data_IF_863763146539
#
_entry.id   IF_863763146539
#
_cell.length_a   1.000
_cell.length_b   1.000
_cell.length_c   1.000
_cell.angle_alpha   90.00
_cell.angle_beta   90.00
_cell.angle_gamma   90.00
#
_symmetry.space_group_name_H-M   'P 1'
#
loop_
_entity.id
_entity.type
_entity.pdbx_description
1 polymer ?
#
# COMPACT_ATOMS: atom_id res chain seq x y z
N UNK A 1 44.10 26.76 -22.31
CA UNK A 1 43.63 25.91 -20.67
C UNK A 1 42.17 25.69 -21.60
N UNK A 2 41.97 25.08 -22.88
CA UNK A 2 40.30 24.98 -23.14
C UNK A 2 39.70 24.04 -23.02
N UNK A 3 38.98 23.99 -21.52
CA UNK A 3 38.18 22.92 -21.01
C UNK A 3 37.32 22.69 -22.21
N UNK A 4 36.49 21.24 -22.58
CA UNK A 4 36.16 20.56 -23.71
C UNK A 4 34.74 20.19 -23.13
N UNK A 5 33.89 21.72 -23.24
CA UNK A 5 32.26 22.01 -23.21
C UNK A 5 31.15 20.79 -23.46
N UNK A 6 31.68 19.82 -24.50
CA UNK A 6 31.64 19.23 -24.76
C UNK A 6 31.59 17.45 -23.87
N UNK A 7 32.54 17.33 -23.38
CA UNK A 7 32.84 16.21 -22.34
C UNK A 7 31.36 17.12 -20.80
N UNK A 8 31.93 18.03 -20.44
CA UNK A 8 30.78 18.57 -19.41
C UNK A 8 29.57 18.40 -19.58
N UNK A 9 29.08 18.70 -20.62
CA UNK A 9 27.55 18.75 -21.43
C UNK A 9 26.76 17.31 -21.65
N UNK A 10 27.98 16.13 -21.38
CA UNK A 10 27.53 14.79 -22.04
C UNK A 10 27.33 14.01 -20.24
N UNK A 11 28.48 14.46 -19.55
CA UNK A 11 28.17 14.18 -18.06
C UNK A 11 27.35 14.20 -17.22
N UNK A 12 26.70 15.52 -17.11
CA UNK A 12 25.53 16.48 -17.07
C UNK A 12 24.02 15.62 -17.51
N UNK A 13 24.12 15.30 -18.21
CA UNK A 13 22.74 14.64 -19.24
C UNK A 13 22.80 13.15 -18.59
N UNK A 14 24.13 12.85 -18.43
CA UNK A 14 24.24 11.25 -17.85
C UNK A 14 23.63 10.89 -16.59
N UNK A 15 24.43 12.30 -15.75
CA UNK A 15 24.07 12.28 -14.34
C UNK A 15 22.23 13.18 -13.72
N UNK A 16 22.23 13.36 -14.45
CA UNK A 16 20.48 13.84 -14.96
C UNK A 16 19.55 13.06 -14.93
N UNK A 17 20.01 12.05 -15.93
CA UNK A 17 19.31 10.75 -16.69
C UNK A 17 18.91 9.52 -15.40
N UNK A 18 20.57 9.66 -14.72
CA UNK A 18 20.61 8.27 -13.75
C UNK A 18 19.65 8.65 -12.67
N UNK A 19 19.89 9.78 -12.23
CA UNK A 19 18.83 10.77 -11.13
C UNK A 19 17.17 10.52 -11.60
N UNK A 20 17.16 10.83 -12.56
CA UNK A 20 15.52 10.97 -13.22
C UNK A 20 14.82 9.29 -12.97
N UNK A 21 15.46 8.23 -13.58
CA UNK A 21 15.80 6.50 -13.28
C UNK A 21 15.39 6.24 -11.68
N UNK A 22 16.50 6.77 -11.08
CA UNK A 22 16.13 6.03 -9.80
C UNK A 22 14.61 7.11 -8.69
N UNK A 23 13.98 8.23 -9.64
CA UNK A 23 13.30 9.28 -9.01
C UNK A 23 12.13 8.21 -9.54
N UNK A 24 12.29 7.54 -10.99
CA UNK A 24 10.92 7.25 -11.74
C UNK A 24 10.72 5.50 -11.07
N UNK A 25 12.15 4.68 -10.47
CA UNK A 25 12.22 3.36 -10.18
C UNK A 25 11.31 3.03 -8.93
N UNK A 26 10.55 3.81 -7.89
CA UNK A 26 9.50 3.95 -7.01
C UNK A 26 8.11 2.95 -7.65
N UNK A 27 8.40 2.17 -7.77
CA UNK A 27 7.16 1.05 -8.07
C UNK A 27 5.93 1.50 -6.93
N UNK A 28 5.22 2.46 -6.86
CA UNK A 28 4.28 2.55 -5.83
C UNK A 28 3.53 1.27 -5.25
N UNK A 29 3.90 0.62 -4.72
CA UNK A 29 3.44 -0.54 -4.07
C UNK A 29 2.05 -0.26 -3.43
N UNK A 30 0.90 -0.15 -4.30
CA UNK A 30 -0.04 -0.02 -3.57
C UNK A 30 -0.72 -1.00 -2.58
N UNK A 31 -1.02 -0.74 -1.05
CA UNK A 31 -1.13 -1.94 -0.60
C UNK A 31 -2.44 -2.91 -1.15
N UNK A 32 -2.45 -4.03 -0.81
CA UNK A 32 -3.14 -4.64 -1.92
C UNK A 32 -4.85 -5.02 -0.51
N UNK A 33 -6.03 -4.80 -1.24
CA UNK A 33 -7.26 -5.15 -0.36
C UNK A 33 -6.95 -6.68 -0.42
N UNK A 34 -7.19 -6.84 1.55
CA UNK A 34 -7.75 -8.81 1.64
C UNK A 34 -8.91 -8.66 1.97
N UNK A 35 -9.49 -9.80 1.59
CA UNK A 35 -10.59 -10.21 1.59
C UNK A 35 -10.60 -11.43 2.83
N UNK A 36 -11.39 -11.15 4.05
CA UNK A 36 -11.31 -11.63 5.05
C UNK A 36 -12.55 -12.43 5.09
N UNK A 37 -12.57 -13.68 4.88
CA UNK A 37 -13.86 -14.45 5.02
C UNK A 37 -14.47 -14.98 6.15
N UNK A 38 -15.15 -14.93 6.76
CA UNK A 38 -15.91 -14.85 8.18
C UNK A 38 -15.40 -13.83 9.21
N UNK A 39 -16.46 -13.49 10.09
CA UNK A 39 -15.92 -12.47 10.92
C UNK A 39 -15.87 -13.17 12.62
N UNK A 40 -15.85 -14.73 12.65
CA UNK A 40 -15.16 -15.42 13.96
C UNK A 40 -14.06 -15.24 13.96
N UNK A 41 -13.41 -15.72 15.33
CA UNK A 41 -12.03 -16.06 16.01
C UNK A 41 -10.92 -15.33 15.25
N UNK A 42 -10.89 -16.18 14.17
CA UNK A 42 -9.91 -16.41 12.92
C UNK A 42 -9.83 -15.28 12.19
N UNK A 43 -11.36 -14.57 11.53
CA UNK A 43 -11.22 -13.69 10.59
C UNK A 43 -10.83 -12.72 11.33
N UNK A 44 -11.61 -12.24 12.57
CA UNK A 44 -11.10 -11.24 13.75
C UNK A 44 -10.18 -10.79 14.46
N UNK A 45 -9.29 -11.95 14.30
CA UNK A 45 -8.13 -11.82 14.61
C UNK A 45 -6.77 -11.44 13.75
N UNK A 46 -6.89 -11.96 12.31
CA UNK A 46 -6.27 -11.97 11.19
C UNK A 46 -6.52 -9.76 10.95
N UNK A 47 -8.02 -9.71 10.35
CA UNK A 47 -8.35 -8.66 9.63
C UNK A 47 -7.69 -7.41 10.32
N UNK A 48 -7.63 -7.06 11.60
CA UNK A 48 -6.59 -5.97 12.43
C UNK A 48 -5.82 -5.88 11.97
N UNK A 49 -4.93 -7.25 11.69
CA UNK A 49 -3.58 -7.48 11.64
C UNK A 49 -2.79 -6.95 10.23
N UNK A 50 -3.26 -7.46 9.40
CA UNK A 50 -3.79 -7.22 7.82
C UNK A 50 -4.02 -5.59 7.50
N UNK A 51 -4.69 -4.79 8.35
CA UNK A 51 -4.78 -3.52 8.27
C UNK A 51 -3.58 -2.90 9.38
N UNK A 52 -2.95 -3.23 10.14
CA UNK A 52 -2.15 -2.98 11.02
C UNK A 52 -0.40 -3.15 9.60
N UNK A 53 -0.49 -3.81 8.95
CA UNK A 53 0.63 -3.50 7.22
C UNK A 53 0.04 -3.10 6.58
N UNK A 54 -0.82 -2.32 6.61
CA UNK A 54 -1.18 -1.04 5.36
C UNK A 54 -2.14 -1.70 4.74
N UNK A 55 -2.66 -3.26 4.93
CA UNK A 55 -3.78 -3.37 3.78
C UNK A 55 -5.26 -2.60 4.18
N UNK A 56 -5.53 -2.65 2.92
CA UNK A 56 -7.47 -2.44 3.15
C UNK A 56 -7.69 -3.82 3.13
N UNK A 57 -9.14 -3.74 4.17
CA UNK A 57 -9.68 -4.88 4.73
C UNK A 57 -10.95 -5.08 4.50
N UNK A 58 -11.32 -6.10 3.64
CA UNK A 58 -13.33 -6.37 3.44
C UNK A 58 -13.59 -7.69 4.15
N UNK A 59 -14.25 -7.54 5.21
CA UNK A 59 -14.64 -8.94 6.28
C UNK A 59 -16.08 -9.62 5.46
N UNK A 60 -16.01 -10.49 5.06
CA UNK A 60 -17.02 -11.39 4.20
C UNK A 60 -17.85 -11.91 5.62
N UNK A 61 -19.50 -11.18 5.54
CA UNK A 61 -19.80 -11.94 6.57
C UNK A 61 -21.40 -12.24 6.01
N UNK A 62 -22.02 -13.67 6.63
CA UNK A 62 -23.30 -13.98 6.09
C UNK A 62 -23.99 -12.50 6.55
N UNK A 63 -24.34 -11.59 7.57
CA UNK A 63 -24.53 -10.45 8.07
C UNK A 63 -23.65 -9.52 8.46
N UNK A 64 -23.70 -8.61 7.42
CA UNK A 64 -22.30 -7.39 8.05
C UNK A 64 -22.55 -6.52 8.20
N UNK A 65 -24.45 -6.25 8.67
CA UNK A 65 -24.58 -5.77 9.72
C UNK A 65 -24.79 -5.77 11.13
N UNK A 66 -24.60 -6.88 11.61
CA UNK A 66 -24.05 -7.35 12.81
C UNK A 66 -23.65 -6.54 13.64
N UNK A 67 -23.84 -6.25 15.08
CA UNK A 67 -23.32 -5.70 16.12
C UNK A 67 -21.82 -5.41 16.52
N UNK A 68 -21.31 -7.14 16.00
CA UNK A 68 -19.86 -7.10 16.42
C UNK A 68 -19.31 -7.16 15.45
N UNK A 69 -20.15 -7.58 13.44
CA UNK A 69 -18.95 -6.87 12.83
C UNK A 69 -18.50 -5.69 12.43
N UNK A 70 -19.60 -4.82 12.72
CA UNK A 70 -19.77 -3.40 12.96
C UNK A 70 -18.64 -2.87 14.06
N UNK A 71 -18.54 -3.45 14.73
CA UNK A 71 -17.62 -3.53 15.94
C UNK A 71 -16.32 -3.84 15.37
N UNK A 72 -16.41 -5.09 14.53
CA UNK A 72 -14.68 -5.76 13.65
C UNK A 72 -14.32 -4.76 12.96
N UNK A 73 -15.16 -4.47 12.18
CA UNK A 73 -14.78 -3.24 11.14
C UNK A 73 -14.77 -1.56 12.02
N UNK A 74 -15.03 -1.32 12.91
CA UNK A 74 -14.63 0.00 13.74
C UNK A 74 -13.23 -0.02 14.08
N UNK A 75 -13.09 -1.03 14.75
CA UNK A 75 -11.74 -1.96 15.68
C UNK A 75 -10.51 -1.47 14.56
N UNK A 76 -10.84 -1.94 13.54
CA UNK A 76 -9.96 -2.39 12.41
C UNK A 76 -8.99 -0.85 11.91
N UNK A 77 -7.72 -0.62 12.60
CA UNK A 77 -7.14 0.48 11.88
C UNK A 77 -7.15 0.75 9.92
N UNK A 78 -7.25 1.82 9.33
CA UNK A 78 -7.07 2.10 8.35
C UNK A 78 -8.61 2.08 7.53
N UNK A 79 -8.71 1.59 6.18
CA UNK A 79 -9.66 1.28 5.26
C UNK A 79 -10.14 -0.10 5.60
N UNK A 80 -11.68 -0.55 6.32
CA UNK A 80 -11.93 -1.61 6.41
C UNK A 80 -13.46 -1.33 6.58
N UNK A 81 -13.94 -2.49 5.67
CA UNK A 81 -15.63 -2.54 5.06
C UNK A 81 -16.35 -3.94 5.52
N UNK A 82 -17.18 -4.35 5.67
CA UNK A 82 -17.76 -5.57 6.15
C UNK A 82 -19.27 -5.60 4.52
N UNK A 83 -19.32 -6.75 4.06
CA UNK A 83 -19.74 -6.85 2.91
C UNK A 83 -20.58 -8.67 3.22
#
# INVERSE_FOLDING_TARGET
MTINTHKFFRGLISGLFILFCFFAGTAQVAAETIAVIGTGNVGGALGPQFAKLGHDVIYGSREPEREDVQALVSKTSGNADAQ
#
